data_IF_544227009579
#
_entry.id   IF_544227009579
#
_cell.length_a   1.000
_cell.length_b   1.000
_cell.length_c   1.000
_cell.angle_alpha   90.00
_cell.angle_beta   90.00
_cell.angle_gamma   90.00
#
_symmetry.space_group_name_H-M   'P 1'
#
loop_
_entity.id
_entity.type
_entity.pdbx_description
1 polymer ?
#
# COMPACT_ATOMS: atom_id res chain seq x y z
N UNK A 1 31.37 10.97 -37.83
CA UNK A 1 30.06 11.04 -37.91
C UNK A 1 30.04 12.81 -37.64
N UNK A 2 29.66 13.63 -38.04
CA UNK A 2 29.89 15.03 -38.21
C UNK A 2 29.14 15.55 -37.29
N UNK A 3 29.77 16.34 -36.61
CA UNK A 3 29.13 17.29 -35.14
C UNK A 3 28.10 17.71 -35.33
N UNK A 4 27.53 18.32 -36.65
CA UNK A 4 25.89 18.80 -36.94
C UNK A 4 25.21 17.94 -37.05
N UNK A 5 25.67 16.47 -37.52
CA UNK A 5 24.28 15.53 -37.67
C UNK A 5 24.25 14.97 -36.17
N UNK A 6 25.24 14.65 -35.14
CA UNK A 6 25.03 14.39 -33.66
C UNK A 6 23.75 15.87 -33.04
N UNK A 7 24.09 16.78 -33.71
CA UNK A 7 23.38 17.92 -32.81
C UNK A 7 22.02 18.01 -33.29
N UNK A 8 21.54 17.95 -34.53
CA UNK A 8 20.55 17.60 -35.13
C UNK A 8 19.47 16.19 -34.86
N UNK A 9 20.25 15.08 -34.32
CA UNK A 9 19.77 14.17 -33.82
C UNK A 9 19.04 14.37 -32.68
N UNK A 10 19.65 15.00 -31.54
CA UNK A 10 19.89 15.39 -30.16
C UNK A 10 18.53 16.79 -30.62
N UNK A 11 18.28 17.51 -30.92
CA UNK A 11 16.91 18.65 -31.27
C UNK A 11 15.67 17.39 -31.80
N UNK A 12 15.90 16.49 -32.87
CA UNK A 12 14.91 16.00 -33.06
C UNK A 12 14.47 14.86 -31.99
N UNK A 13 15.34 14.46 -31.37
CA UNK A 13 14.76 13.84 -29.65
C UNK A 13 14.33 14.06 -28.83
N UNK A 14 14.84 15.41 -28.54
CA UNK A 14 14.16 16.42 -27.27
C UNK A 14 12.93 16.88 -27.93
N UNK A 15 12.75 17.28 -29.13
CA UNK A 15 10.95 17.88 -29.73
C UNK A 15 10.08 16.45 -29.83
N UNK A 16 10.71 15.04 -29.95
CA UNK A 16 9.91 13.89 -30.21
C UNK A 16 9.98 13.57 -28.38
N UNK A 17 10.33 13.94 -27.67
CA UNK A 17 10.35 13.76 -26.10
C UNK A 17 9.44 14.81 -25.48
N UNK A 18 8.91 16.19 -25.92
CA UNK A 18 8.56 17.03 -25.79
C UNK A 18 6.86 16.82 -26.06
N UNK A 19 6.67 16.49 -27.53
CA UNK A 19 5.96 15.71 -28.15
C UNK A 19 4.91 14.77 -27.54
N UNK A 20 5.86 13.97 -27.23
CA UNK A 20 5.30 12.61 -25.84
C UNK A 20 4.50 13.21 -25.07
N UNK A 21 5.02 14.20 -24.11
CA UNK A 21 5.23 14.19 -22.88
C UNK A 21 3.78 15.34 -23.53
N UNK A 22 3.16 16.22 -24.33
CA UNK A 22 2.28 17.27 -24.23
C UNK A 22 0.62 16.38 -24.83
N UNK A 23 1.19 14.84 -25.91
CA UNK A 23 0.27 14.31 -26.37
C UNK A 23 -0.22 12.83 -25.65
N UNK A 24 0.80 12.82 -24.14
CA UNK A 24 0.46 12.15 -23.28
C UNK A 24 -0.62 12.90 -22.67
N UNK A 25 -2.15 13.18 -22.72
CA UNK A 25 -3.33 13.23 -21.99
C UNK A 25 -2.67 13.06 -20.71
N UNK A 26 -3.21 13.46 -19.72
CA UNK A 26 -2.81 13.30 -18.00
C UNK A 26 -4.34 12.58 -17.90
N UNK A 27 -3.99 11.48 -17.60
CA UNK A 27 -4.72 10.20 -16.95
C UNK A 27 -5.90 11.89 -16.11
N UNK A 28 -7.20 11.54 -16.55
CA UNK A 28 -7.77 12.39 -15.98
C UNK A 28 -8.42 11.29 -14.60
N UNK A 29 -7.61 10.98 -13.89
CA UNK A 29 -7.52 10.59 -12.25
C UNK A 29 -8.52 11.64 -11.22
N UNK A 30 -9.55 10.95 -11.34
CA UNK A 30 -10.64 12.22 -10.51
C UNK A 30 -10.04 12.49 -9.20
N UNK A 31 -9.34 11.72 -8.49
CA UNK A 31 -8.40 11.59 -7.45
C UNK A 31 -6.93 11.42 -7.45
N UNK A 32 -6.12 11.89 -7.21
CA UNK A 32 -4.79 11.38 -6.48
C UNK A 32 -4.98 10.73 -5.40
N UNK A 33 -5.73 11.14 -4.28
CA UNK A 33 -5.78 10.02 -3.64
C UNK A 33 -7.24 10.08 -2.78
N UNK A 34 -8.56 9.34 -2.62
CA UNK A 34 -10.13 9.01 -2.59
C UNK A 34 -9.79 9.63 -1.38
N UNK A 35 -11.18 11.11 -1.01
CA UNK A 35 -11.67 11.46 -0.01
C UNK A 35 -12.11 10.61 0.89
N UNK A 36 -12.57 9.44 0.66
CA UNK A 36 -12.43 8.33 1.81
C UNK A 36 -11.04 7.69 2.56
N UNK A 37 -9.85 7.92 1.85
CA UNK A 37 -9.01 7.61 2.34
C UNK A 37 -7.85 8.98 3.26
N UNK A 38 -8.41 10.25 3.04
CA UNK A 38 -7.67 10.62 3.48
C UNK A 38 -8.53 11.02 5.04
N UNK A 39 -9.57 10.48 5.59
CA UNK A 39 -10.58 10.61 6.81
C UNK A 39 -9.57 9.07 7.46
N UNK A 40 -8.78 8.20 6.87
CA UNK A 40 -8.26 7.37 7.35
C UNK A 40 -7.42 7.10 9.05
N UNK A 41 -6.94 8.81 9.43
CA UNK A 41 -6.51 9.02 10.86
C UNK A 41 -7.62 9.02 11.66
N UNK A 42 -8.79 9.13 10.96
CA UNK A 42 -9.99 9.45 11.96
C UNK A 42 -11.26 8.59 12.38
N UNK A 43 -11.36 7.52 10.85
CA UNK A 43 -12.13 6.67 11.04
C UNK A 43 -11.32 5.05 10.39
N UNK A 44 -9.83 5.10 10.07
CA UNK A 44 -9.61 3.89 9.63
C UNK A 44 -9.70 3.14 10.70
N UNK A 45 -9.99 1.48 10.93
CA UNK A 45 -9.71 0.13 11.29
C UNK A 45 -8.37 -0.20 11.97
N UNK A 46 -7.31 1.23 11.55
CA UNK A 46 -6.13 0.75 12.46
C UNK A 46 -6.24 2.25 13.38
N UNK A 47 -6.48 3.16 12.95
CA UNK A 47 -6.53 4.57 13.93
C UNK A 47 -7.58 4.21 15.48
N UNK A 48 -8.64 3.77 15.27
CA UNK A 48 -10.05 3.66 15.84
C UNK A 48 -10.01 2.19 16.51
N UNK A 49 -9.81 1.14 16.26
CA UNK A 49 -9.36 -0.81 16.15
C UNK A 49 -8.56 -1.32 16.58
N UNK A 50 -7.26 -1.02 16.29
CA UNK A 50 -5.94 -1.80 16.93
C UNK A 50 -5.38 -1.50 18.28
N UNK A 51 -5.62 -0.04 18.60
CA UNK A 51 -5.59 -0.23 20.04
C UNK A 51 -5.93 -0.26 21.16
N UNK A 52 -7.61 -0.78 20.87
CA UNK A 52 -8.21 -1.41 21.46
C UNK A 52 -7.88 -2.99 21.35
N UNK A 53 -7.67 -3.10 20.52
CA UNK A 53 -6.94 -5.22 20.43
C UNK A 53 -6.04 -5.31 21.11
N UNK A 54 -4.74 -3.90 20.67
CA UNK A 54 -3.74 -4.47 21.94
C UNK A 54 -4.07 -4.11 23.67
N UNK A 55 -5.20 -4.52 23.94
CA UNK A 55 -5.43 -4.15 25.48
C UNK A 55 -6.09 -5.76 25.93
N UNK A 56 -6.50 -6.17 25.06
CA UNK A 56 -7.10 -7.43 24.96
C UNK A 56 -6.64 -8.78 23.88
N UNK A 57 -5.46 -9.46 24.62
CA UNK A 57 -4.91 -10.23 23.31
C UNK A 57 -5.58 -11.66 22.55
N UNK A 58 -6.77 -12.23 23.40
CA UNK A 58 -7.38 -12.68 23.12
C UNK A 58 -8.41 -12.11 21.67
N UNK A 59 -9.02 -11.32 21.61
CA UNK A 59 -9.21 -10.44 20.71
C UNK A 59 -8.59 -10.08 19.69
N UNK A 60 -6.87 -9.57 20.41
CA UNK A 60 -5.88 -9.63 18.85
C UNK A 60 -5.92 -10.78 17.78
N UNK A 61 -5.71 -11.61 18.94
CA UNK A 61 -5.49 -13.18 18.34
C UNK A 61 -6.83 -13.91 17.36
N UNK A 62 -7.91 -13.35 17.71
CA UNK A 62 -9.10 -13.92 16.92
C UNK A 62 -8.81 -13.28 15.71
N UNK A 63 -8.92 -11.52 16.06
CA UNK A 63 -8.76 -10.75 14.68
C UNK A 63 -7.40 -11.10 13.57
N UNK A 64 -6.58 -11.32 14.38
CA UNK A 64 -5.28 -11.34 13.42
C UNK A 64 -4.41 -12.46 12.80
N UNK A 65 -5.24 -13.83 13.46
CA UNK A 65 -5.07 -15.18 13.90
C UNK A 65 -3.42 -15.18 14.10
N UNK A 66 -2.62 -14.61 14.73
CA UNK A 66 -1.53 -14.32 14.74
C UNK A 66 -1.34 -13.43 16.63
N UNK A 67 -1.00 -13.84 17.26
CA UNK A 67 -0.08 -13.64 18.69
C UNK A 67 0.35 -12.15 18.29
N UNK A 68 0.30 -10.86 19.38
CA UNK A 68 0.79 -9.64 19.30
C UNK A 68 2.82 -10.00 19.08
N UNK A 69 3.10 -11.01 19.80
CA UNK A 69 4.19 -11.39 19.97
C UNK A 69 5.34 -12.02 18.85
N UNK A 70 4.38 -12.54 17.70
CA UNK A 70 4.05 -12.86 16.32
C UNK A 70 4.56 -11.69 15.21
N UNK A 71 3.05 -10.90 15.79
CA UNK A 71 2.84 -9.62 14.34
C UNK A 71 4.29 -8.77 14.97
N UNK A 72 4.90 -8.33 16.30
CA UNK A 72 5.79 -7.39 16.25
C UNK A 72 7.22 -8.31 15.61
N UNK A 73 7.36 -9.14 15.93
CA UNK A 73 8.52 -10.31 15.26
C UNK A 73 8.77 -9.73 13.47
N UNK A 74 7.38 -9.91 13.39
CA UNK A 74 7.16 -9.81 11.61
C UNK A 74 7.46 -8.30 11.42
N UNK A 75 6.87 -7.26 12.05
CA UNK A 75 7.08 -6.22 12.05
C UNK A 75 8.45 -5.53 12.14
N UNK A 76 9.38 -5.68 13.32
CA UNK A 76 11.19 -5.61 13.31
C UNK A 76 11.73 -6.48 12.17
N UNK A 77 11.33 -7.37 11.56
CA UNK A 77 11.92 -7.41 10.63
C UNK A 77 11.67 -6.69 8.98
N UNK A 78 10.64 -6.61 9.14
CA UNK A 78 10.06 -5.87 7.50
C UNK A 78 9.73 -4.23 7.54
N UNK A 79 10.11 -3.59 9.21
CA UNK A 79 9.60 -2.20 8.61
C UNK A 79 10.37 -1.68 7.84
N UNK A 80 11.60 -1.93 7.70
CA UNK A 80 13.01 -0.50 7.28
C UNK A 80 12.72 -1.18 5.87
N UNK A 81 12.28 -2.17 5.36
CA UNK A 81 12.18 -2.62 4.27
C UNK A 81 10.71 -1.97 3.55
N UNK A 82 9.63 -2.08 4.57
CA UNK A 82 8.56 -1.26 3.98
C UNK A 82 8.07 0.01 3.91
N UNK A 83 8.93 0.71 5.12
CA UNK A 83 9.12 1.98 5.23
C UNK A 83 8.82 2.95 4.03
N UNK A 84 8.10 4.15 4.04
CA UNK A 84 8.34 4.76 2.72
C UNK A 84 8.49 6.31 3.59
N UNK A 85 9.35 7.13 2.70
CA UNK A 85 9.56 8.53 2.99
C UNK A 85 8.25 9.20 3.33
N UNK A 86 7.78 10.41 4.08
CA UNK A 86 6.65 11.36 3.86
C UNK A 86 7.37 12.70 2.97
N UNK A 87 6.20 13.05 1.98
CA UNK A 87 6.46 13.71 1.47
C UNK A 87 5.73 14.74 1.55
N UNK A 88 5.88 16.34 0.89
CA UNK A 88 5.33 17.33 1.37
C UNK A 88 3.54 17.41 0.88
N UNK A 89 3.36 16.54 0.09
CA UNK A 89 2.18 16.30 -0.65
C UNK A 89 1.19 15.32 0.12
N UNK A 90 2.27 14.75 0.37
CA UNK A 90 1.40 13.17 1.35
C UNK A 90 2.02 12.58 2.43
N UNK A 91 1.27 12.20 3.34
CA UNK A 91 1.95 10.85 4.27
C UNK A 91 1.93 9.93 4.33
N UNK A 92 3.24 9.19 3.90
CA UNK A 92 3.30 7.53 3.94
C UNK A 92 2.04 6.99 5.15
N UNK A 93 1.55 5.17 4.44
CA UNK A 93 1.05 4.84 5.08
C UNK A 93 2.37 4.25 5.96
N UNK A 94 2.39 3.66 7.60
CA UNK A 94 3.59 3.92 8.22
C UNK A 94 3.61 2.23 8.29
N UNK A 95 4.70 1.50 8.46
CA UNK A 95 4.76 0.02 8.51
C UNK A 95 4.30 -0.91 9.09
N UNK A 96 3.77 -0.47 10.45
CA UNK A 96 2.87 -1.09 11.41
C UNK A 96 1.12 -1.07 10.57
N UNK A 97 0.81 -0.01 9.98
CA UNK A 97 -0.76 0.28 9.78
C UNK A 97 -0.59 -0.86 8.48
N UNK A 98 0.17 -0.95 7.81
CA UNK A 98 0.16 -1.75 6.42
C UNK A 98 0.61 -3.18 6.86
N UNK A 99 1.29 -3.67 7.79
CA UNK A 99 1.13 -4.73 8.64
C UNK A 99 -0.02 -5.22 8.94
N UNK A 100 -0.96 -4.35 9.93
CA UNK A 100 -2.51 -4.46 10.50
C UNK A 100 -2.92 -5.04 8.81
N UNK A 101 -3.20 -4.43 8.21
CA UNK A 101 -3.88 -4.73 6.57
C UNK A 101 -3.88 -5.33 5.81
N UNK A 102 -2.75 -5.91 6.00
CA UNK A 102 -2.00 -7.19 5.00
C UNK A 102 -2.61 -8.46 5.70
N UNK A 103 -1.87 -8.64 6.94
CA UNK A 103 -2.46 -9.44 8.19
C UNK A 103 -4.10 -9.69 8.10
N UNK A 104 -4.75 -8.73 8.52
CA UNK A 104 -6.48 -9.36 8.16
C UNK A 104 -6.53 -9.43 6.95
N UNK A 105 -6.19 -8.88 5.01
CA UNK A 105 -7.10 -9.97 4.38
C UNK A 105 -6.43 -10.91 4.21
N UNK A 106 -5.30 -11.15 4.86
CA UNK A 106 -4.94 -12.87 4.57
C UNK A 106 -5.57 -14.02 5.57
N UNK A 107 -5.70 -13.24 6.81
CA UNK A 107 -6.59 -13.78 7.71
C UNK A 107 -8.45 -14.53 7.26
N UNK A 108 -8.70 -13.68 6.21
CA UNK A 108 -10.24 -13.38 5.92
C UNK A 108 -10.35 -14.13 4.42
N UNK A 109 -9.13 -14.38 3.94
CA UNK A 109 -8.63 -15.59 3.11
C UNK A 109 -8.84 -16.89 3.26
N UNK A 110 -7.77 -17.06 4.63
CA UNK A 110 -7.76 -18.26 4.93
C UNK A 110 -8.94 -19.18 5.90
N UNK A 111 -9.88 -18.08 6.43
CA UNK A 111 -11.49 -18.11 6.80
C UNK A 111 -11.79 -18.98 5.97
N UNK A 112 -12.17 -18.34 4.70
CA UNK A 112 -13.03 -18.40 3.37
C UNK A 112 -12.64 -19.63 2.63
N UNK A 113 -11.22 -20.11 2.29
CA UNK A 113 -10.75 -20.93 1.86
C UNK A 113 -11.10 -22.15 2.72
N UNK A 114 -11.06 -22.42 4.43
CA UNK A 114 -11.27 -23.53 5.33
C UNK A 114 -12.72 -23.47 5.07
N UNK A 115 -13.48 -22.70 4.97
CA UNK A 115 -15.22 -23.14 4.95
C UNK A 115 -15.67 -23.40 3.74
N UNK A 116 -14.81 -22.77 2.97
CA UNK A 116 -15.29 -23.30 1.24
C UNK A 116 -14.99 -24.98 1.15
N UNK A 117 -13.44 -25.62 1.91
CA UNK A 117 -13.33 -27.05 1.96
C UNK A 117 -13.98 -27.56 2.77
N UNK A 118 -15.08 -27.14 3.50
CA UNK A 118 -15.81 -28.09 4.42
C UNK A 118 -17.02 -28.37 4.00
N UNK A 119 -17.52 -27.44 2.84
CA UNK A 119 -18.87 -27.32 2.36
C UNK A 119 -18.64 -28.36 0.82
N UNK A 120 -17.72 -28.52 0.37
CA UNK A 120 -17.24 -29.25 -0.74
C UNK A 120 -16.43 -30.74 -0.24
N UNK A 121 -16.79 -30.81 1.15
CA UNK A 121 -16.02 -32.35 1.47
C UNK A 121 -17.22 -33.26 1.93
N UNK A 122 -18.42 -32.66 1.75
CA UNK A 122 -19.98 -33.58 2.13
C UNK A 122 -21.39 -33.10 1.30
#
# INVERSE_FOLDING_TARGET
MNNNKKRLALLALLRLRKKRKFNKQPSTRRYWVHPMLEVRYVEGAFYTTFNKLLEDEIKFFNYFRKSFGTFNNILDQIANLIRRQDTQLRLCVPPKEMLVITIRYETILIKYLLNNSRHNAI
#
